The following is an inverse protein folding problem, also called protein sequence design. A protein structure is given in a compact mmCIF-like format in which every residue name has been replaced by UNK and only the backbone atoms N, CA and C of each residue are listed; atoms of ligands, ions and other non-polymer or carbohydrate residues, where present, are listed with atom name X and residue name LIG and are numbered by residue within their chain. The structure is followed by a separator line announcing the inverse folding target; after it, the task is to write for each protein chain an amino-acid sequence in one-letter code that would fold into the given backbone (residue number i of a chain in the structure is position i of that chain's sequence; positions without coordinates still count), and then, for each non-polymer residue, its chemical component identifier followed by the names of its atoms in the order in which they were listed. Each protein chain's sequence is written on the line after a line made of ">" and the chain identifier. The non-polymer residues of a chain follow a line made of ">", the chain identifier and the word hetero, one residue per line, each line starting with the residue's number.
data_IF_983569968880
#
_entry.id   IF_983569968880
#
_cell.length_a   1.000
_cell.length_b   1.000
_cell.length_c   1.000
_cell.angle_alpha   90.00
_cell.angle_beta   90.00
_cell.angle_gamma   90.00
#
_symmetry.space_group_name_H-M   'P 1'
#
loop_
_entity.id
_entity.type
_entity.pdbx_description
1 polymer ?
#
# COMPACT_ATOMS: atom_id res chain seq x y z
N UNK A 1 5.89 -7.20 -37.00
CA UNK A 1 5.63 -8.35 -38.17
C UNK A 1 4.76 -8.37 -38.77
N UNK A 2 3.18 -7.32 -38.66
CA UNK A 2 2.53 -6.91 -39.21
C UNK A 2 2.88 -6.07 -40.67
N UNK A 3 3.59 -5.27 -40.45
CA UNK A 3 4.20 -4.16 -41.05
C UNK A 3 5.06 -3.96 -42.28
N UNK A 4 5.69 -5.46 -42.19
CA UNK A 4 6.99 -6.21 -43.33
C UNK A 4 5.64 -6.83 -44.38
N UNK A 5 5.03 -7.11 -44.22
CA UNK A 5 3.84 -7.84 -45.25
C UNK A 5 3.10 -6.42 -45.72
N UNK A 6 2.82 -5.90 -45.74
CA UNK A 6 2.11 -4.41 -46.56
C UNK A 6 3.33 -4.31 -47.79
N UNK A 7 4.25 -4.22 -47.28
CA UNK A 7 5.58 -3.46 -48.57
C UNK A 7 5.96 -4.74 -49.69
N UNK A 8 5.52 -6.08 -48.76
CA UNK A 8 5.51 -7.49 -50.31
C UNK A 8 4.41 -7.13 -50.92
N UNK A 9 3.16 -6.58 -50.27
CA UNK A 9 2.22 -6.57 -51.38
C UNK A 9 1.79 -5.36 -52.17
N UNK A 10 3.08 -4.66 -52.23
CA UNK A 10 2.67 -3.68 -53.03
C UNK A 10 3.53 -4.16 -54.47
N UNK A 11 4.52 -4.94 -54.45
CA UNK A 11 5.09 -5.67 -55.67
C UNK A 11 3.85 -6.81 -56.14
N UNK A 12 3.18 -7.57 -56.05
CA UNK A 12 2.46 -8.88 -56.47
C UNK A 12 0.82 -8.01 -57.02
N UNK A 13 0.21 -7.09 -56.39
CA UNK A 13 -0.82 -6.53 -56.98
C UNK A 13 -0.88 -6.26 -58.34
N UNK A 14 -0.62 -7.12 -59.67
CA UNK A 14 -0.73 -6.73 -61.00
C UNK A 14 -2.35 -6.71 -61.18
N UNK A 15 -3.28 -7.18 -60.51
CA UNK A 15 -4.61 -6.76 -60.67
C UNK A 15 -5.69 -6.20 -60.40
N UNK A 16 -5.63 -4.87 -59.77
CA UNK A 16 -6.66 -3.71 -59.25
C UNK A 16 -6.66 -2.37 -59.30
N UNK A 17 -6.16 -1.67 -59.72
CA UNK A 17 -6.58 -0.10 -59.94
C UNK A 17 -6.57 0.36 -58.94
N UNK A 18 -8.24 -0.10 -58.52
CA UNK A 18 -9.37 0.01 -57.97
C UNK A 18 -8.83 0.53 -56.28
N UNK A 19 -8.26 -1.23 -56.04
CA UNK A 19 -7.82 -1.31 -54.47
C UNK A 19 -6.43 -0.35 -54.27
N UNK A 20 -5.84 -0.29 -54.80
CA UNK A 20 -4.16 0.36 -55.20
C UNK A 20 -5.26 1.98 -55.02
N UNK A 21 -5.82 2.53 -55.69
CA UNK A 21 -6.64 3.71 -55.21
C UNK A 21 -7.12 4.08 -53.87
N UNK A 22 -7.81 3.34 -53.48
CA UNK A 22 -8.37 3.10 -51.74
C UNK A 22 -7.05 2.59 -50.98
N UNK A 23 -6.69 1.93 -51.35
CA UNK A 23 -4.94 2.07 -49.69
C UNK A 23 -4.95 3.14 -49.97
N UNK A 24 -4.06 3.95 -50.59
CA UNK A 24 -3.74 5.54 -50.66
C UNK A 24 -4.57 6.26 -50.28
N UNK A 25 -5.44 6.35 -50.02
CA UNK A 25 -7.11 7.17 -49.63
C UNK A 25 -6.74 6.98 -48.11
N UNK A 26 -6.66 5.73 -47.59
CA UNK A 26 -6.78 5.46 -46.30
C UNK A 26 -5.00 5.57 -45.59
N UNK A 27 -4.28 5.68 -46.21
CA UNK A 27 -3.29 5.80 -45.54
C UNK A 27 -2.93 7.39 -45.33
N UNK A 28 -3.34 7.80 -47.02
CA UNK A 28 -3.02 9.46 -46.45
C UNK A 28 -4.42 10.37 -45.51
N UNK A 29 -5.43 9.64 -45.39
CA UNK A 29 -5.94 9.87 -44.20
C UNK A 29 -5.40 9.55 -42.93
N UNK A 30 -4.80 8.48 -42.40
CA UNK A 30 -4.27 8.04 -41.45
C UNK A 30 -2.83 8.94 -40.93
N UNK A 31 -2.14 9.47 -42.35
CA UNK A 31 -0.94 10.26 -42.01
C UNK A 31 -1.58 11.43 -41.59
N UNK A 32 -2.79 12.36 -42.47
CA UNK A 32 -3.20 13.33 -42.00
C UNK A 32 -3.54 13.66 -40.36
N UNK A 33 -4.19 12.16 -40.28
CA UNK A 33 -4.69 12.07 -38.63
C UNK A 33 -3.61 12.18 -37.74
N UNK A 34 -2.07 11.35 -37.99
CA UNK A 34 -0.95 11.79 -37.19
C UNK A 34 -1.24 10.10 -36.76
N UNK A 35 -1.89 9.19 -36.91
CA UNK A 35 -2.33 8.02 -36.31
C UNK A 35 -1.03 6.73 -37.14
N UNK A 36 -0.21 7.46 -38.29
CA UNK A 36 1.08 6.93 -39.10
C UNK A 36 1.66 7.68 -39.20
N UNK A 37 3.18 7.58 -39.13
CA UNK A 37 4.01 8.68 -39.92
C UNK A 37 4.71 7.27 -41.37
N UNK A 38 4.91 8.23 -41.98
CA UNK A 38 5.76 7.60 -43.13
C UNK A 38 7.07 8.27 -43.04
N UNK A 39 7.78 7.26 -43.50
CA UNK A 39 9.86 7.45 -43.59
C UNK A 39 9.76 6.45 -44.85
N UNK A 40 9.96 7.05 -46.05
CA UNK A 40 10.47 6.73 -47.14
C UNK A 40 9.60 5.53 -47.54
N UNK A 41 10.09 4.27 -47.36
CA UNK A 41 8.95 3.18 -47.35
C UNK A 41 8.71 2.37 -46.20
N UNK A 42 8.67 2.82 -45.19
CA UNK A 42 8.53 2.33 -44.20
C UNK A 42 7.34 3.13 -43.48
N UNK A 43 6.00 2.57 -42.98
CA UNK A 43 5.21 3.00 -41.86
C UNK A 43 5.36 2.65 -40.49
N UNK A 44 5.41 3.70 -39.80
CA UNK A 44 5.27 3.30 -38.59
C UNK A 44 4.10 3.96 -38.04
N UNK A 45 3.46 2.96 -36.78
CA UNK A 45 2.16 3.29 -36.13
C UNK A 45 2.67 4.25 -35.05
N UNK A 46 2.08 5.20 -34.83
CA UNK A 46 1.79 6.06 -33.53
C UNK A 46 0.58 5.94 -32.84
N UNK A 47 0.62 5.24 -31.83
CA UNK A 47 -0.65 5.63 -31.01
C UNK A 47 -1.42 6.66 -30.58
N UNK A 48 -2.36 7.12 -30.98
CA UNK A 48 -2.97 8.28 -30.73
C UNK A 48 -2.67 8.72 -29.20
N UNK A 49 -2.37 10.11 -28.38
CA UNK A 49 -2.37 10.72 -27.76
C UNK A 49 -3.17 10.39 -26.89
N UNK A 50 -3.20 9.64 -25.98
CA UNK A 50 -4.02 9.58 -24.60
C UNK A 50 -4.62 11.18 -24.76
N UNK A 51 -6.12 10.65 -24.23
CA UNK A 51 -6.54 12.46 -24.34
C UNK A 51 -6.18 13.03 -22.74
N UNK A 52 -6.19 14.24 -22.16
CA UNK A 52 -5.13 15.26 -21.06
C UNK A 52 -6.65 14.55 -19.95
N UNK A 53 -8.17 14.30 -20.08
CA UNK A 53 -9.24 13.76 -19.56
C UNK A 53 -8.64 12.50 -19.08
N UNK A 54 -8.51 11.43 -19.55
CA UNK A 54 -8.33 10.56 -20.17
C UNK A 54 -7.12 10.35 -18.75
N UNK A 55 -5.98 11.22 -19.16
CA UNK A 55 -4.96 10.79 -18.24
C UNK A 55 -5.27 11.38 -16.69
N UNK A 56 -5.61 12.55 -16.55
CA UNK A 56 -6.40 13.02 -15.23
C UNK A 56 -7.41 11.91 -14.54
N UNK A 57 -7.56 11.15 -15.51
CA UNK A 57 -8.95 10.06 -14.78
C UNK A 57 -7.85 9.04 -14.31
N UNK A 58 -6.62 9.08 -15.02
CA UNK A 58 -5.87 7.64 -14.56
C UNK A 58 -5.14 8.16 -13.14
N UNK A 59 -4.38 9.16 -13.10
CA UNK A 59 -4.28 9.82 -12.40
C UNK A 59 -4.51 9.68 -10.79
N UNK A 60 -6.39 10.42 -10.59
CA UNK A 60 -7.34 10.40 -9.77
C UNK A 60 -7.42 8.74 -9.19
N UNK A 61 -7.18 7.55 -9.95
CA UNK A 61 -7.42 6.22 -10.18
C UNK A 61 -6.35 5.69 -9.29
N UNK A 62 -4.93 7.04 -9.62
CA UNK A 62 -3.65 5.69 -9.14
C UNK A 62 -3.78 6.30 -7.50
N UNK A 63 -4.52 7.74 -7.32
CA UNK A 63 -4.05 8.39 -6.37
C UNK A 63 -5.52 7.41 -5.39
N UNK A 64 -6.67 7.58 -5.60
CA UNK A 64 -7.62 6.18 -5.26
C UNK A 64 -6.74 5.21 -4.75
N UNK A 65 -6.26 4.46 -5.43
CA UNK A 65 -5.69 2.71 -5.08
C UNK A 65 -4.51 2.88 -3.92
N UNK A 66 -3.96 4.27 -3.90
CA UNK A 66 -2.89 4.45 -2.83
C UNK A 66 -3.81 4.49 -1.67
N UNK A 67 -5.28 5.32 -1.69
CA UNK A 67 -5.34 5.76 -0.53
C UNK A 67 -6.23 4.76 0.48
N UNK A 68 -6.89 3.88 -0.66
CA UNK A 68 -7.16 2.45 -0.39
C UNK A 68 -6.22 1.32 0.12
N UNK A 69 -5.10 1.58 -0.60
CA UNK A 69 -3.63 0.58 0.20
C UNK A 69 -3.48 0.90 1.82
N UNK A 70 -3.27 2.46 1.93
CA UNK A 70 -3.22 2.86 3.34
C UNK A 70 -4.14 2.50 4.31
N UNK A 71 -5.84 2.50 3.71
CA UNK A 71 -7.01 1.93 4.22
C UNK A 71 -6.79 0.79 4.67
N UNK A 72 -6.40 -0.23 3.85
CA UNK A 72 -6.03 -1.55 4.01
C UNK A 72 -5.12 -2.02 4.93
N UNK A 73 -3.98 -1.36 5.00
CA UNK A 73 -3.41 -1.07 5.76
C UNK A 73 -3.50 -1.26 7.18
N UNK A 74 -4.01 0.20 7.51
CA UNK A 74 -4.61 0.35 8.85
C UNK A 74 -5.37 -0.19 9.24
N UNK A 75 -6.45 -0.83 8.79
CA UNK A 75 -7.31 -2.07 8.88
C UNK A 75 -6.53 -3.30 9.35
N UNK A 76 -5.91 -3.80 8.73
CA UNK A 76 -4.78 -5.47 9.21
C UNK A 76 -4.12 -4.48 10.32
N UNK A 77 -3.89 -3.53 10.71
CA UNK A 77 -3.21 -3.36 11.82
C UNK A 77 -3.97 -3.18 13.09
N UNK A 78 -5.02 -2.64 12.78
CA UNK A 78 -5.99 -2.55 14.00
C UNK A 78 -6.67 -3.79 14.51
N UNK A 79 -6.51 -4.87 13.09
CA UNK A 79 -7.01 -6.42 13.14
C UNK A 79 -5.98 -6.81 14.14
N UNK A 80 -4.78 -7.08 13.71
CA UNK A 80 -3.46 -7.31 14.79
C UNK A 80 -3.48 -7.31 16.14
N UNK A 81 -3.47 -5.74 15.95
CA UNK A 81 -3.51 -5.33 17.72
C UNK A 81 -4.81 -5.33 18.40
N UNK A 82 -6.08 -5.73 17.73
CA UNK A 82 -7.10 -6.19 18.49
C UNK A 82 -6.70 -7.91 18.63
N UNK A 83 -6.64 -8.80 17.96
CA UNK A 83 -6.03 -10.18 18.32
C UNK A 83 -4.82 -9.89 19.48
N UNK A 84 -3.64 -9.18 19.17
CA UNK A 84 -2.95 -8.97 20.30
C UNK A 84 -3.81 -9.00 21.71
N UNK A 85 -4.31 -7.59 21.86
CA UNK A 85 -5.53 -7.32 23.04
C UNK A 85 -6.16 -8.53 23.37
N UNK A 86 -6.82 -9.61 23.20
CA UNK A 86 -7.80 -9.87 23.18
C UNK A 86 -6.66 -11.44 24.27
N UNK A 87 -6.09 -11.58 22.85
CA UNK A 87 -4.54 -12.59 23.03
C UNK A 87 -4.06 -12.31 25.03
N UNK A 88 -3.88 -10.70 25.65
CA UNK A 88 -3.21 -10.32 26.98
C UNK A 88 -4.51 -10.35 27.92
N UNK A 89 -5.63 -10.25 27.36
CA UNK A 89 -7.13 -10.22 27.95
C UNK A 89 -6.87 -12.05 28.09
N UNK A 90 -6.95 -12.99 27.67
CA UNK A 90 -6.97 -13.95 27.81
C UNK A 90 -6.03 -14.52 28.58
N UNK A 91 -4.89 -14.38 28.43
CA UNK A 91 -3.68 -14.79 29.28
C UNK A 91 -3.77 -14.33 30.51
N UNK A 92 -4.38 -12.95 30.89
CA UNK A 92 -4.26 -12.49 31.95
C UNK A 92 -5.78 -12.81 33.00
N UNK A 93 -6.94 -13.96 32.52
CA UNK A 93 -7.55 -14.21 32.75
C UNK A 93 -7.61 -15.34 33.76
N UNK A 94 -8.32 -14.57 35.09
CA UNK A 94 -7.84 -15.57 36.51
C UNK A 94 -6.28 -15.66 36.97
N UNK A 95 -5.49 -14.09 36.42
CA UNK A 95 -4.82 -13.77 37.47
C UNK A 95 -4.92 -12.75 38.04
N UNK A 96 -4.31 -13.09 39.58
CA UNK A 96 -4.75 -11.60 40.01
C UNK A 96 -3.61 -10.75 40.31
N UNK A 97 -4.42 -9.83 39.87
CA UNK A 97 -3.21 -8.29 39.44
C UNK A 97 -2.50 -8.30 40.26
N UNK A 98 -0.99 -8.30 40.29
CA UNK A 98 0.05 -8.21 40.96
C UNK A 98 0.21 -6.37 40.77
N UNK A 99 0.67 -5.88 41.97
CA UNK A 99 0.85 -4.51 42.48
C UNK A 99 1.77 -3.68 41.01
N UNK A 100 2.78 -4.68 40.46
CA UNK A 100 3.69 -4.14 39.94
C UNK A 100 3.00 -4.04 38.19
N UNK A 101 1.25 -4.21 38.47
CA UNK A 101 0.70 -4.33 37.04
C UNK A 101 0.84 -3.01 36.19
N UNK A 102 1.14 -3.11 34.85
CA UNK A 102 0.74 -1.74 33.98
C UNK A 102 -0.21 -1.77 33.69
N UNK A 103 -1.46 -0.69 33.67
CA UNK A 103 -2.57 -0.69 33.34
C UNK A 103 -2.29 0.29 31.80
N UNK A 104 -3.27 -0.10 30.75
CA UNK A 104 -2.93 0.19 29.60
C UNK A 104 -4.58 1.19 29.31
N UNK A 105 -3.89 3.02 28.65
CA UNK A 105 -3.03 2.79 27.58
C UNK A 105 -1.46 3.78 28.60
N UNK A 106 -0.57 2.89 28.06
CA UNK A 106 0.89 3.54 28.77
C UNK A 106 1.66 3.86 27.79
N UNK A 107 2.52 4.50 28.06
CA UNK A 107 3.84 5.16 27.21
C UNK A 107 5.13 4.74 27.95
N UNK A 108 5.87 3.67 26.92
CA UNK A 108 6.82 3.43 28.00
C UNK A 108 7.90 4.70 27.36
N UNK A 109 8.88 5.07 28.40
CA UNK A 109 10.47 6.11 28.39
C UNK A 109 11.56 4.71 28.62
N UNK A 110 11.89 4.77 27.32
CA UNK A 110 13.40 4.07 28.23
C UNK A 110 14.61 4.53 27.84
N UNK A 111 15.82 4.84 28.74
CA UNK A 111 16.51 5.23 28.93
C UNK A 111 17.95 4.22 28.79
N UNK A 112 18.82 4.61 28.39
CA UNK A 112 20.16 3.56 27.87
C UNK A 112 21.00 3.84 28.89
N UNK A 113 20.90 4.80 29.95
CA UNK A 113 22.04 5.41 30.88
C UNK A 113 21.23 5.69 31.99
N UNK A 114 21.75 5.61 32.95
CA UNK A 114 21.14 5.91 34.46
C UNK A 114 19.93 7.22 34.58
N UNK A 115 18.65 7.16 34.92
CA UNK A 115 18.27 8.84 34.89
C UNK A 115 19.70 9.52 36.10
N UNK A 116 19.64 10.70 36.10
CA UNK A 116 20.14 11.81 36.61
C UNK A 116 19.51 12.09 37.90
N UNK A 117 17.93 12.59 37.58
CA UNK A 117 17.18 13.37 38.53
C UNK A 117 15.61 13.49 37.54
N UNK A 118 14.21 12.67 38.50
CA UNK A 118 13.21 12.91 38.01
C UNK A 118 12.47 14.13 38.89
N UNK A 119 12.15 14.69 38.58
CA UNK A 119 11.25 15.88 39.62
C UNK A 119 9.82 16.30 38.99
N UNK A 120 8.86 16.56 39.87
CA UNK A 120 7.66 16.28 39.60
C UNK A 120 7.49 18.11 39.90
N UNK A 121 6.87 18.72 38.88
CA UNK A 121 6.45 20.22 39.09
C UNK A 121 5.51 20.54 39.71
N UNK A 122 5.40 21.52 40.75
CA UNK A 122 4.87 21.64 42.08
C UNK A 122 3.99 22.84 41.12
N UNK A 123 3.89 23.66 40.03
CA UNK A 123 3.56 24.55 39.07
C UNK A 123 2.15 24.05 38.27
N UNK A 124 2.69 22.63 37.76
CA UNK A 124 1.70 21.85 37.10
C UNK A 124 1.69 20.25 37.67
N UNK A 125 0.09 20.19 38.49
CA UNK A 125 0.45 18.62 38.90
C UNK A 125 0.75 17.75 37.40
N UNK A 126 0.58 17.64 36.35
CA UNK A 126 0.71 16.87 35.14
C UNK A 126 2.06 17.19 34.36
N UNK A 127 3.31 17.73 35.19
CA UNK A 127 4.60 17.80 34.52
C UNK A 127 5.48 17.52 35.20
N UNK A 128 5.95 15.99 34.54
CA UNK A 128 7.22 15.48 34.70
C UNK A 128 8.55 16.01 34.31
N UNK A 129 9.58 16.51 34.96
CA UNK A 129 10.32 16.79 34.18
C UNK A 129 11.59 15.78 34.74
N UNK A 130 12.55 14.94 33.73
CA UNK A 130 13.39 14.20 33.87
C UNK A 130 14.80 14.53 33.09
N UNK A 131 15.65 14.76 33.59
CA UNK A 131 16.86 14.63 33.20
C UNK A 131 17.73 13.63 33.24
N UNK A 132 18.50 13.43 31.94
CA UNK A 132 19.33 12.47 31.53
C UNK A 132 20.17 12.65 30.91
N UNK A 133 21.31 11.32 30.82
CA UNK A 133 22.83 12.52 30.13
C UNK A 133 22.72 11.96 28.70
N UNK A 134 21.39 11.23 27.81
CA UNK A 134 21.29 10.18 26.84
C UNK A 134 19.81 11.20 26.92
N UNK A 135 19.29 10.90 25.17
CA UNK A 135 18.17 11.09 24.77
C UNK A 135 17.63 9.80 24.96
N UNK A 136 15.60 10.13 25.24
CA UNK A 136 14.77 8.74 26.00
C UNK A 136 14.61 8.14 24.55
N UNK A 137 14.58 7.06 24.81
CA UNK A 137 13.55 6.26 23.50
C UNK A 137 12.01 6.29 23.86
N UNK A 138 11.35 6.15 23.57
CA UNK A 138 9.33 6.38 23.42
C UNK A 138 8.85 5.29 22.69
N UNK A 139 8.05 4.65 23.81
CA UNK A 139 7.35 3.67 22.91
C UNK A 139 5.85 4.06 23.39
N UNK A 140 5.22 3.93 22.09
CA UNK A 140 3.96 4.36 22.27
C UNK A 140 2.77 2.67 22.64
N UNK A 141 2.16 2.77 22.54
CA UNK A 141 0.98 1.74 23.13
C UNK A 141 0.99 0.58 21.89
N UNK A 142 1.20 0.85 20.97
CA UNK A 142 1.67 -0.51 19.74
C UNK A 142 2.67 -0.76 19.31
N UNK A 143 3.96 -0.10 20.20
CA UNK A 143 4.87 -0.82 20.05
C UNK A 143 5.05 -1.95 21.18
N UNK A 144 4.81 -1.13 22.00
CA UNK A 144 4.54 -2.18 23.27
C UNK A 144 4.06 -3.53 22.71
N UNK A 145 2.83 -3.38 22.41
CA UNK A 145 1.56 -4.44 21.62
C UNK A 145 2.30 -5.36 20.38
N UNK A 146 3.50 -4.97 19.99
CA UNK A 146 4.29 -5.37 18.59
C UNK A 146 5.04 -6.25 19.51
N UNK A 147 5.84 -5.78 20.58
CA UNK A 147 7.16 -6.89 20.79
C UNK A 147 6.61 -7.90 21.97
N UNK A 148 4.70 -8.15 22.53
CA UNK A 148 4.30 -9.10 22.88
C UNK A 148 3.94 -9.61 21.63
N UNK A 149 4.82 -11.27 22.04
CA UNK A 149 4.50 -12.36 21.28
C UNK A 149 3.27 -13.57 21.96
N UNK A 150 2.60 -14.10 21.04
CA UNK A 150 1.25 -14.79 22.03
C UNK A 150 0.97 -15.65 19.99
N UNK A 151 0.52 -16.74 20.68
CA UNK A 151 0.11 -18.05 19.60
C UNK A 151 -0.66 -17.74 18.57
N UNK A 152 -0.33 -17.62 17.69
CA UNK A 152 -0.88 -17.68 16.20
C UNK A 152 -2.66 -17.83 15.90
N UNK A 153 -2.10 -19.37 16.62
CA UNK A 153 -3.62 -20.33 16.80
C UNK A 153 -4.84 -19.66 17.54
N UNK A 154 -4.71 -19.10 18.42
CA UNK A 154 -5.64 -18.95 18.98
C UNK A 154 -6.01 -17.63 18.31
N UNK A 155 -5.05 -16.51 17.71
CA UNK A 155 -5.99 -15.51 17.30
C UNK A 155 -6.18 -15.74 16.16
N UNK A 156 -5.99 -16.87 15.39
CA UNK A 156 -6.32 -17.33 13.94
C UNK A 156 -7.99 -17.59 13.94
N UNK A 157 -8.42 -18.57 15.47
CA UNK A 157 -9.62 -18.86 15.67
C UNK A 157 -10.49 -17.83 16.21
N UNK A 158 -10.07 -16.73 17.03
CA UNK A 158 -10.75 -15.68 17.28
C UNK A 158 -11.12 -14.78 15.73
N UNK A 159 -9.85 -14.64 15.26
CA UNK A 159 -10.26 -14.12 13.85
C UNK A 159 -11.11 -14.66 12.79
N UNK A 160 -11.61 -16.07 12.84
CA UNK A 160 -12.31 -16.56 11.75
C UNK A 160 -13.81 -16.29 12.61
N UNK A 161 -13.87 -16.11 13.99
CA UNK A 161 -15.04 -16.00 14.65
C UNK A 161 -15.77 -14.51 14.26
N UNK A 162 -14.97 -14.04 13.40
CA UNK A 162 -15.42 -12.43 13.15
C UNK A 162 -16.16 -12.59 11.90
N UNK A 163 -17.11 -12.31 11.67
CA UNK A 163 -18.20 -12.25 10.29
C UNK A 163 -17.26 -11.54 9.18
N UNK A 164 -16.66 -10.59 9.46
CA UNK A 164 -16.38 -9.42 8.31
C UNK A 164 -14.50 -10.19 8.13
N UNK A 165 -14.16 -10.18 9.24
CA UNK A 165 -12.45 -10.47 9.27
C UNK A 165 -11.80 -11.95 9.14
N UNK A 166 -12.67 -12.93 9.45
CA UNK A 166 -12.22 -14.21 9.03
C UNK A 166 -11.31 -14.44 7.62
N UNK A 167 -12.24 -13.24 6.33
CA UNK A 167 -11.21 -14.00 5.14
C UNK A 167 -10.23 -13.27 5.09
N UNK A 168 -9.94 -12.29 5.97
CA UNK A 168 -8.36 -11.48 6.22
C UNK A 168 -6.96 -12.57 6.61
N UNK A 169 -7.64 -13.40 6.93
CA UNK A 169 -6.40 -14.10 8.21
C UNK A 169 -5.06 -14.54 7.56
N UNK A 170 -4.98 -14.81 5.69
CA UNK A 170 -3.78 -14.66 5.37
C UNK A 170 -2.83 -12.87 4.96
N UNK A 171 -3.78 -12.38 5.19
CA UNK A 171 -2.87 -11.14 4.91
C UNK A 171 -2.73 -10.15 6.36
N UNK A 172 -3.54 -10.92 7.21
CA UNK A 172 -3.09 -10.36 8.87
C UNK A 172 -1.61 -11.08 9.30
N UNK A 173 -1.85 -12.39 8.89
CA UNK A 173 -0.65 -13.13 9.01
C UNK A 173 0.78 -12.94 8.03
N UNK A 174 0.53 -12.77 6.96
CA UNK A 174 1.28 -12.33 5.81
C UNK A 174 2.66 -12.11 6.35
N UNK A 175 3.61 -12.85 6.90
CA UNK A 175 5.22 -12.23 7.05
C UNK A 175 5.66 -11.55 6.11
N UNK A 176 5.79 -10.20 6.35
CA UNK A 176 6.67 -9.22 5.09
C UNK A 176 7.55 -9.79 4.43
N UNK A 177 7.41 -10.23 3.17
CA UNK A 177 9.15 -10.45 2.61
C UNK A 177 10.05 -9.72 2.38
#
# INVERSE_FOLDING_TARGET
>A
MIITEISQAYGDMSGDKTTRRRVYDVLNVFLASGIITKENKTIKYNPPPIPEASKKVSEQDQELLSVNSQKRQQILNKIRLYLTYRSLLERNRGIVKPESAVNLPVILVGFNTAINEVSKSNDNEHTLEIRAAENPTFFSPNDVFKTMVFPEEFQKEVLREMPMFGKLEGDVFAKSE
#
